data_IF_409724002472
#
_entry.id   IF_409724002472
#
_cell.length_a   1.000
_cell.length_b   1.000
_cell.length_c   1.000
_cell.angle_alpha   90.00
_cell.angle_beta   90.00
_cell.angle_gamma   90.00
#
_symmetry.space_group_name_H-M   'P 1'
#
loop_
_entity.id
_entity.type
_entity.pdbx_description
1 polymer ?
#
# COMPACT_ATOMS: atom_id res chain seq x y z
N UNK A 1 1.10 -0.60 13.23
CA UNK A 1 1.28 -0.03 11.66
C UNK A 1 0.81 -0.07 11.01
N UNK A 2 1.36 0.85 9.81
CA UNK A 2 1.23 1.38 8.49
C UNK A 2 1.66 1.27 7.16
N UNK A 3 0.69 1.03 6.44
CA UNK A 3 1.23 1.08 4.99
C UNK A 3 1.13 1.90 4.15
N UNK A 4 1.75 2.27 2.94
CA UNK A 4 0.95 3.52 1.90
C UNK A 4 0.55 3.01 0.89
N UNK A 5 -0.49 3.26 0.12
CA UNK A 5 -0.63 3.24 -1.25
C UNK A 5 -0.59 4.11 -2.08
N UNK A 6 0.04 4.56 -2.76
CA UNK A 6 0.16 5.71 -3.65
C UNK A 6 -0.01 7.17 -2.93
N UNK A 7 1.47 6.91 -2.16
CA UNK A 7 1.92 8.03 -0.89
C UNK A 7 3.57 7.20 -0.60
N UNK A 8 4.19 8.16 -0.77
CA UNK A 8 5.41 8.00 -0.22
C UNK A 8 5.52 7.03 1.24
N UNK A 9 5.92 6.41 1.34
CA UNK A 9 5.89 6.11 2.90
C UNK A 9 6.78 7.26 3.95
N UNK A 10 7.74 7.96 3.32
CA UNK A 10 8.44 8.99 4.19
C UNK A 10 7.11 10.20 4.99
N UNK A 11 5.93 10.00 4.24
CA UNK A 11 5.42 11.12 4.51
C UNK A 11 4.88 10.34 5.83
N UNK A 12 4.03 9.45 5.88
CA UNK A 12 3.74 8.62 6.92
C UNK A 12 4.69 8.83 8.24
N UNK A 13 5.94 8.17 7.97
CA UNK A 13 6.82 8.65 8.92
C UNK A 13 6.94 9.79 9.71
N UNK A 14 6.99 10.82 8.80
CA UNK A 14 7.27 12.49 8.99
C UNK A 14 6.49 12.72 9.78
N UNK A 15 5.34 11.79 9.87
CA UNK A 15 3.82 12.22 11.24
C UNK A 15 3.81 11.38 12.53
N UNK A 16 5.16 10.41 12.25
CA UNK A 16 5.31 9.45 13.26
C UNK A 16 4.37 7.94 13.14
N UNK A 17 4.07 8.01 12.55
CA UNK A 17 3.38 6.70 12.01
C UNK A 17 4.72 5.66 12.26
N UNK A 18 4.23 4.56 12.55
CA UNK A 18 4.84 3.15 12.61
C UNK A 18 4.64 2.38 11.11
N UNK A 19 6.29 2.76 10.00
CA UNK A 19 5.59 2.23 8.77
C UNK A 19 6.05 0.77 8.78
N UNK A 20 5.65 -0.10 7.65
CA UNK A 20 6.17 -1.19 7.59
C UNK A 20 6.62 -1.18 6.13
N UNK A 21 6.70 0.12 5.75
CA UNK A 21 6.74 -0.13 4.00
C UNK A 21 8.09 0.97 4.08
N UNK A 22 8.75 1.18 2.76
CA UNK A 22 9.68 2.07 2.85
C UNK A 22 11.10 1.75 1.80
N UNK A 23 11.82 2.42 1.78
CA UNK A 23 12.90 2.37 1.07
C UNK A 23 14.33 2.34 2.23
N UNK A 24 15.26 0.77 2.10
CA UNK A 24 16.02 0.95 3.13
C UNK A 24 17.33 -0.13 1.77
N UNK A 25 18.24 0.35 2.56
CA UNK A 25 19.99 -0.54 2.35
C UNK A 25 19.88 -1.93 3.01
N UNK A 26 18.73 -1.71 4.43
CA UNK A 26 19.07 -2.29 5.44
C UNK A 26 18.15 -3.88 5.50
N UNK A 27 16.87 -4.00 4.96
CA UNK A 27 16.06 -5.07 4.58
C UNK A 27 17.01 -6.08 4.83
N UNK A 28 16.39 -7.17 5.97
CA UNK A 28 16.88 -8.73 5.69
C UNK A 28 15.94 -9.24 4.13
N UNK A 29 16.78 -10.38 3.85
CA UNK A 29 16.20 -11.18 2.75
C UNK A 29 14.62 -11.44 3.46
N UNK A 30 14.65 -12.05 4.07
CA UNK A 30 13.49 -12.66 5.28
C UNK A 30 12.34 -11.33 5.13
N UNK A 31 12.40 -10.61 5.94
CA UNK A 31 11.78 -9.46 5.76
C UNK A 31 10.86 -8.97 4.25
N UNK A 32 11.98 -9.34 3.05
CA UNK A 32 11.33 -8.74 1.59
C UNK A 32 10.58 -9.81 1.39
N UNK A 33 11.13 -11.24 1.49
CA UNK A 33 10.17 -11.96 1.34
C UNK A 33 8.70 -11.75 1.77
N UNK A 34 8.61 -11.80 3.37
CA UNK A 34 6.92 -11.20 3.77
C UNK A 34 6.48 -10.18 3.20
N UNK A 35 7.27 -9.23 3.14
CA UNK A 35 6.66 -7.91 2.55
C UNK A 35 6.20 -8.58 1.00
N UNK A 36 6.83 -9.49 0.09
CA UNK A 36 6.35 -9.75 -1.17
C UNK A 36 5.07 -10.38 -1.35
N UNK A 37 4.91 -11.09 -0.04
CA UNK A 37 3.46 -11.65 0.11
C UNK A 37 2.40 -11.31 0.01
N UNK A 38 2.63 -10.01 0.81
CA UNK A 38 0.98 -9.01 0.74
C UNK A 38 1.24 -8.38 -0.51
N UNK A 39 1.92 -8.11 -1.79
CA UNK A 39 1.74 -7.54 -3.14
C UNK A 39 1.79 -9.19 -4.04
N UNK A 40 1.74 -9.73 -3.39
CA UNK A 40 2.30 -10.69 -4.61
C UNK A 40 0.64 -11.18 -5.87
N UNK A 41 -0.42 -10.97 -4.96
CA UNK A 41 -1.88 -10.71 -5.67
C UNK A 41 -1.49 -9.78 -6.71
N UNK A 42 -1.01 -8.23 -6.39
CA UNK A 42 -0.65 -7.32 -7.80
C UNK A 42 0.40 -7.75 -9.02
N UNK A 43 1.34 -8.51 -7.97
CA UNK A 43 2.77 -8.52 -8.76
C UNK A 43 2.12 -9.70 -9.88
N UNK A 44 1.40 -10.19 -9.78
CA UNK A 44 1.03 -11.48 -10.42
C UNK A 44 0.44 -10.99 -11.48
N UNK A 45 -0.65 -9.93 -11.20
CA UNK A 45 -1.11 -8.86 -12.61
C UNK A 45 -0.39 -8.25 -13.65
N UNK A 46 0.94 -8.12 -13.31
CA UNK A 46 2.11 -7.38 -14.08
C UNK A 46 3.29 -7.99 -14.25
N UNK A 47 3.98 -8.27 -14.73
CA UNK A 47 5.00 -8.57 -15.66
C UNK A 47 6.54 -7.66 -14.76
N UNK A 48 5.85 -6.33 -15.10
CA UNK A 48 6.52 -4.88 -15.34
C UNK A 48 6.91 -4.91 -13.64
N UNK A 49 5.66 -5.18 -12.74
CA UNK A 49 5.76 -5.04 -11.39
C UNK A 49 6.68 -5.92 -10.83
N UNK A 50 6.61 -7.26 -10.91
CA UNK A 50 6.98 -8.13 -10.93
C UNK A 50 8.81 -8.36 -10.63
N UNK A 51 9.23 -8.06 -11.75
CA UNK A 51 10.60 -7.92 -12.19
C UNK A 51 10.95 -6.60 -11.64
N UNK A 52 10.02 -5.65 -11.84
CA UNK A 52 10.72 -4.24 -10.48
C UNK A 52 11.12 -4.76 -8.85
N UNK A 53 10.25 -5.66 -8.48
CA UNK A 53 9.92 -6.06 -6.82
C UNK A 53 11.53 -6.75 -6.87
N UNK A 54 11.51 -7.70 -7.81
CA UNK A 54 12.08 -8.75 -7.69
C UNK A 54 13.76 -8.47 -7.50
N UNK A 55 14.08 -7.49 -8.44
CA UNK A 55 15.37 -6.94 -8.86
C UNK A 55 15.83 -5.80 -8.39
N UNK A 56 14.98 -4.92 -8.12
CA UNK A 56 15.42 -3.42 -7.28
C UNK A 56 14.95 -3.61 -5.74
N UNK A 57 16.19 -4.32 -5.22
CA UNK A 57 15.95 -4.82 -3.44
C UNK A 57 15.76 -3.98 -2.66
N UNK A 58 15.97 -2.60 -2.60
CA UNK A 58 15.63 -1.58 -1.41
C UNK A 58 14.37 -1.14 -1.26
N UNK A 59 13.35 -1.60 -2.31
CA UNK A 59 12.05 -0.71 -2.11
C UNK A 59 10.84 -1.69 -1.47
N UNK A 60 10.35 -1.96 -0.34
CA UNK A 60 9.02 -2.28 0.19
C UNK A 60 7.74 -1.90 0.07
N UNK A 61 7.23 -1.23 -1.37
CA UNK A 61 6.25 -0.40 -0.96
C UNK A 61 5.13 -1.33 -1.93
N UNK A 62 3.72 -0.71 -1.44
CA UNK A 62 2.27 -1.27 -1.94
C UNK A 62 2.82 -0.81 -3.39
N UNK A 63 2.31 -1.32 -4.23
CA UNK A 63 2.54 -1.39 -5.55
C UNK A 63 0.70 -1.60 -6.34
N UNK A 64 0.60 -1.29 -7.58
CA UNK A 64 -0.54 -1.62 -8.04
C UNK A 64 -0.54 -1.81 -9.68
N UNK A 65 -0.89 -2.92 -10.14
CA UNK A 65 -1.20 -3.26 -11.39
C UNK A 65 -1.83 -1.94 -12.20
N UNK A 66 -2.54 -1.57 -11.51
CA UNK A 66 -3.59 -0.23 -12.76
C UNK A 66 -2.29 0.77 -12.64
N UNK A 67 -1.31 1.15 -11.87
CA UNK A 67 -0.99 2.36 -11.89
C UNK A 67 1.07 1.56 -11.90
N UNK A 68 1.29 0.77 -12.78
CA UNK A 68 2.41 0.16 -12.63
C UNK A 68 3.73 0.69 -12.53
N UNK A 69 3.98 2.04 -12.67
CA UNK A 69 4.80 2.81 -12.96
C UNK A 69 4.80 4.11 -11.69
N UNK A 70 4.09 3.93 -11.15
CA UNK A 70 4.12 4.73 -10.45
C UNK A 70 3.75 4.53 -8.83
N UNK A 71 4.53 4.84 -7.51
CA UNK A 71 4.54 4.55 -6.05
C UNK A 71 3.95 5.78 -5.40
N UNK A 72 3.26 7.38 -6.26
CA UNK A 72 2.46 8.17 -5.30
C UNK A 72 1.39 8.00 -6.65
N UNK A 73 0.72 8.72 -6.18
CA UNK A 73 -0.37 9.09 -6.94
C UNK A 73 -1.39 10.52 -5.71
N UNK A 74 -0.81 12.08 -6.62
CA UNK A 74 -1.73 12.93 -6.38
C UNK A 74 -2.99 12.64 -7.03
N UNK A 75 -3.71 14.21 -6.21
CA UNK A 75 -5.31 14.34 -6.41
C UNK A 75 -5.37 14.78 -7.73
N UNK A 76 -6.66 13.75 -7.86
CA UNK A 76 -6.95 13.60 -9.60
C UNK A 76 -7.89 12.67 -10.12
N UNK A 77 -8.42 12.96 -9.32
CA UNK A 77 -10.18 11.47 -9.79
C UNK A 77 -9.53 10.22 -9.98
N UNK A 78 -8.17 9.64 -9.65
CA UNK A 78 -8.17 8.35 -9.91
C UNK A 78 -8.63 7.70 -8.73
N UNK A 79 -8.97 6.23 -9.18
CA UNK A 79 -9.70 5.31 -8.62
C UNK A 79 -8.92 3.84 -8.62
N UNK A 80 -9.24 2.87 -7.15
CA UNK A 80 -8.10 2.01 -7.88
C UNK A 80 -9.82 1.09 -8.01
N UNK A 81 -9.67 0.16 -9.47
CA UNK A 81 -11.02 -0.65 -9.53
C UNK A 81 -10.60 -2.31 -8.82
N UNK A 82 -9.94 -2.73 -8.94
CA UNK A 82 -9.62 -4.03 -8.60
C UNK A 82 -7.85 -4.29 -7.97
N UNK A 83 -8.20 -3.35 -6.86
CA UNK A 83 -6.72 -3.67 -5.95
C UNK A 83 -7.01 -4.82 -5.27
N UNK A 84 -5.59 -5.82 -5.17
CA UNK A 84 -5.78 -7.03 -4.34
C UNK A 84 -4.58 -6.85 -3.74
N UNK A 85 -4.78 -7.14 -2.24
CA UNK A 85 -3.52 -7.57 -1.02
C UNK A 85 -3.88 -8.74 -0.59
N UNK A 86 -2.52 -9.31 -0.05
CA UNK A 86 -3.09 -10.40 1.18
C UNK A 86 -2.81 -9.78 2.25
N UNK A 87 -4.29 -9.29 2.65
CA UNK A 87 -4.42 -8.73 4.40
C UNK A 87 -4.20 -9.86 5.08
N UNK A 88 -4.19 -10.93 4.97
CA UNK A 88 -3.62 -12.07 5.88
C UNK A 88 -1.90 -11.59 6.48
N UNK A 89 -1.65 -11.93 5.31
CA UNK A 89 0.26 -11.86 5.38
C UNK A 89 0.68 -10.17 5.73
N UNK A 90 -0.13 -8.70 5.39
CA UNK A 90 0.17 -7.82 6.05
C UNK A 90 -0.33 -7.65 7.83
N UNK A 91 -1.40 -8.31 8.31
CA UNK A 91 -1.68 -8.47 9.37
C UNK A 91 -0.48 -9.14 9.81
N UNK A 92 -0.35 -10.08 9.89
CA UNK A 92 0.64 -10.68 10.55
C UNK A 92 2.61 -10.39 10.04
N UNK A 93 2.46 -9.33 9.17
CA UNK A 93 3.77 -8.26 9.60
C UNK A 93 3.57 -7.26 10.62
N UNK A 94 2.67 -7.21 11.13
CA UNK A 94 2.03 -5.99 12.09
C UNK A 94 0.98 -4.90 11.53
N UNK A 95 0.77 -5.61 10.45
CA UNK A 95 -0.20 -3.64 9.55
C UNK A 95 -1.36 -4.06 10.15
N UNK A 96 -2.01 -2.86 10.74
CA UNK A 96 -3.17 -2.54 10.90
C UNK A 96 -4.31 -1.39 9.97
N UNK A 97 -3.50 -0.65 9.59
CA UNK A 97 -3.66 0.18 8.69
C UNK A 97 -3.17 0.67 7.52
N UNK A 98 -4.04 0.99 6.46
CA UNK A 98 -3.34 1.60 4.96
C UNK A 98 -3.87 2.36 4.11
N UNK A 99 -2.88 3.58 4.10
CA UNK A 99 -2.98 4.84 3.91
C UNK A 99 -3.04 4.61 2.59
N UNK A 100 -4.01 5.28 1.65
CA UNK A 100 -4.11 4.81 0.21
C UNK A 100 -4.27 6.91 -0.67
N UNK A 101 -4.00 6.74 -1.51
CA UNK A 101 -3.84 8.12 -2.15
C UNK A 101 -5.28 7.90 -3.44
N UNK A 102 -5.82 6.92 -3.53
CA UNK A 102 -7.42 6.62 -3.83
C UNK A 102 -7.84 6.29 -3.20
N UNK A 103 -8.94 5.84 -3.72
CA UNK A 103 -10.45 5.45 -3.38
C UNK A 103 -9.82 3.91 -4.01
N UNK A 104 -10.59 2.55 -2.93
CA UNK A 104 -10.00 1.71 -3.12
C UNK A 104 -11.55 0.67 -3.32
N UNK A 105 -11.76 0.48 -4.60
CA UNK A 105 -13.49 0.10 -4.98
C UNK A 105 -13.11 -1.76 -4.45
N UNK A 106 -14.06 -2.54 -4.25
CA UNK A 106 -14.75 -3.32 -3.73
C UNK A 106 -13.37 -3.62 -2.48
N UNK A 107 -13.10 -3.02 -1.84
CA UNK A 107 -11.81 -3.17 -0.67
C UNK A 107 -11.94 -4.44 0.03
N UNK A 108 -13.29 -4.15 0.91
CA UNK A 108 -13.50 -5.71 1.50
C UNK A 108 -13.50 -6.98 0.73
N UNK A 109 -13.41 -7.45 -0.30
CA UNK A 109 -13.27 -8.21 -1.23
C UNK A 109 -11.67 -8.71 -0.82
N UNK A 110 -10.77 -7.87 -0.21
CA UNK A 110 -9.62 -7.79 -0.35
C UNK A 110 -9.19 -7.81 1.17
N UNK A 111 -9.92 -7.70 2.23
CA UNK A 111 -10.15 -7.80 3.30
C UNK A 111 -9.44 -5.86 4.13
N UNK A 112 -9.70 -5.11 3.73
CA UNK A 112 -9.74 -3.98 3.64
C UNK A 112 -11.08 -3.04 4.00
N UNK A 113 -11.59 -2.37 5.47
CA UNK A 113 -12.48 -1.45 5.63
C UNK A 113 -12.26 -0.12 5.37
N UNK A 114 -12.92 0.60 4.84
CA UNK A 114 -12.42 2.20 4.69
C UNK A 114 -13.57 2.42 5.69
N UNK A 115 -12.75 3.34 6.63
CA UNK A 115 -13.35 4.07 8.05
C UNK A 115 -13.94 4.90 8.21
N UNK A 116 -13.67 5.75 6.82
CA UNK A 116 -14.85 6.81 6.33
C UNK A 116 -14.92 6.80 5.20
N UNK A 117 -16.27 7.31 4.82
CA UNK A 117 -16.37 7.79 3.15
C UNK A 117 -15.85 8.78 2.79
N UNK A 118 -15.19 10.60 3.32
CA UNK A 118 -14.52 11.18 2.93
C UNK A 118 -13.36 10.90 3.27
N UNK A 119 -12.28 11.16 2.23
CA UNK A 119 -10.61 11.74 2.33
C UNK A 119 -10.59 12.67 3.00
N UNK A 120 -8.93 11.96 3.80
CA UNK A 120 -8.55 13.48 4.49
C UNK A 120 -7.45 14.14 3.88
N UNK A 121 -7.93 15.35 3.73
CA UNK A 121 -7.42 16.18 2.66
C UNK A 121 -7.76 18.10 2.87
N UNK A 122 -6.62 18.64 2.73
CA UNK A 122 -6.89 20.08 2.60
C UNK A 122 -6.82 20.79 1.37
N UNK A 123 -6.85 22.12 1.48
CA UNK A 123 -6.84 22.62 -0.07
C UNK A 123 -5.66 22.59 -0.59
N UNK A 124 -4.24 22.53 0.09
CA UNK A 124 -3.18 22.51 -0.24
C UNK A 124 -2.32 21.18 0.22
N UNK A 125 -3.08 20.61 0.46
CA UNK A 125 -2.50 19.05 0.87
C UNK A 125 -1.89 18.40 -0.91
N UNK A 126 -0.98 17.32 -0.66
CA UNK A 126 -0.19 17.13 -2.12
C UNK A 126 -1.26 15.83 -2.38
N UNK A 127 -1.22 15.11 -0.89
CA UNK A 127 -2.39 13.56 -1.13
C UNK A 127 -3.97 13.87 -0.91
N UNK A 128 -4.73 13.01 -1.48
CA UNK A 128 -6.02 13.11 -0.79
C UNK A 128 -5.48 11.26 -0.15
N UNK A 129 -6.48 11.35 0.81
CA UNK A 129 -5.89 10.14 2.11
C UNK A 129 -7.18 9.67 2.26
N UNK A 130 -7.31 8.41 1.69
CA UNK A 130 -8.12 7.19 2.78
C UNK A 130 -7.94 6.21 3.35
N UNK A 131 -8.67 6.38 4.57
CA UNK A 131 -7.82 6.04 5.54
C UNK A 131 -8.59 4.39 5.74
N UNK A 132 -8.00 3.16 5.47
CA UNK A 132 -8.33 1.39 5.49
C UNK A 132 -7.76 0.76 6.71
N UNK A 133 -9.08 0.21 7.27
CA UNK A 133 -8.33 -0.64 8.56
C UNK A 133 -8.16 -2.28 7.63
N UNK A 134 -7.01 -2.76 8.21
CA UNK A 134 -6.77 -4.15 7.90
C UNK A 134 -7.78 -5.34 8.86
N UNK A 135 -8.75 -5.92 7.67
CA UNK A 135 -9.45 -6.94 8.57
C UNK A 135 -9.33 -7.91 9.34
N UNK A 136 -9.72 -8.57 10.11
CA UNK A 136 -9.31 -9.69 11.02
C UNK A 136 -10.17 -10.85 9.97
N UNK A 137 -9.54 -11.87 9.80
CA UNK A 137 -9.87 -12.79 9.35
C UNK A 137 -11.12 -14.15 10.50
N UNK A 138 -11.75 -13.69 10.57
CA UNK A 138 -12.79 -14.29 11.91
C UNK A 138 -13.79 -15.11 10.98
#
# INVERSE_FOLDING_TARGET
RVVSLGIDPAAALYYGFYCLDGYSNNYSLEYKHRFREIIAPELEKSEYLEDSFDHWGNRCYLFSAECPGYYTIEKGGFYFQDYTIDAESLRQLGGSYLLSAAYIDHSEDTGLELMRPEAFETENSYYRIYLYRVMDNE
#
